data_IF_474350089310
#
_entry.id   IF_474350089310
#
_cell.length_a   1.000
_cell.length_b   1.000
_cell.length_c   1.000
_cell.angle_alpha   90.00
_cell.angle_beta   90.00
_cell.angle_gamma   90.00
#
_symmetry.space_group_name_H-M   'P 1'
#
loop_
_entity.id
_entity.type
_entity.pdbx_description
1 polymer ?
#
# COMPACT_ATOMS: atom_id res chain seq x y z
N UNK A 1 7.06 -12.16 22.75
CA UNK A 1 7.69 -11.49 22.04
C UNK A 1 8.77 -12.86 21.27
N UNK A 2 8.83 -12.63 20.18
CA UNK A 2 9.60 -13.43 19.07
C UNK A 2 11.40 -13.02 19.26
N UNK A 3 12.03 -13.72 19.41
CA UNK A 3 13.29 -13.42 19.17
C UNK A 3 13.91 -12.61 17.38
N UNK A 4 14.64 -11.84 17.92
CA UNK A 4 14.57 -11.00 16.46
C UNK A 4 16.31 -11.78 15.84
N UNK A 5 16.84 -12.21 14.83
CA UNK A 5 17.84 -12.51 14.29
C UNK A 5 18.88 -11.77 13.27
N UNK A 6 18.07 -10.13 13.09
CA UNK A 6 18.56 -9.43 12.16
C UNK A 6 17.65 -9.52 11.02
N UNK A 7 16.96 -10.20 10.47
CA UNK A 7 16.05 -10.09 9.27
C UNK A 7 15.64 -8.58 9.23
N UNK A 8 15.51 -8.00 8.20
CA UNK A 8 15.03 -6.60 8.33
C UNK A 8 13.57 -6.80 7.74
N UNK A 9 12.94 -7.76 7.35
CA UNK A 9 11.61 -7.73 6.99
C UNK A 9 11.06 -7.76 8.35
N UNK A 10 11.68 -8.28 9.78
CA UNK A 10 10.62 -8.34 11.07
C UNK A 10 11.18 -7.09 11.87
N UNK A 11 11.93 -6.12 11.46
CA UNK A 11 12.43 -5.22 12.20
C UNK A 11 11.40 -3.80 12.54
N UNK A 12 10.28 -3.89 11.80
CA UNK A 12 9.53 -3.10 12.35
C UNK A 12 8.75 -3.59 12.81
N UNK A 13 7.97 -4.97 13.01
CA UNK A 13 7.11 -5.40 13.90
C UNK A 13 8.07 -5.76 15.16
N UNK A 14 9.16 -6.31 15.43
CA UNK A 14 10.48 -6.40 16.32
C UNK A 14 10.14 -5.04 16.84
N UNK A 15 10.58 -4.13 16.81
CA UNK A 15 10.93 -2.62 17.08
C UNK A 15 9.39 -2.15 17.62
N UNK A 16 8.87 -2.25 17.09
CA UNK A 16 7.24 -1.87 17.55
C UNK A 16 6.85 -2.09 18.73
N UNK A 17 7.02 -3.80 18.47
CA UNK A 17 6.50 -4.21 19.89
C UNK A 17 7.68 -4.07 21.17
N UNK A 18 9.00 -4.16 20.72
CA UNK A 18 9.69 -4.09 22.06
C UNK A 18 9.64 -2.32 22.54
N UNK A 19 9.29 -1.15 21.74
CA UNK A 19 9.37 0.05 22.39
C UNK A 19 7.95 0.31 22.85
N UNK A 20 7.29 -0.74 22.48
CA UNK A 20 5.77 -0.56 23.46
C UNK A 20 6.08 -1.40 24.69
N UNK A 21 6.46 -2.33 24.37
CA UNK A 21 6.66 -3.16 25.92
C UNK A 21 7.62 -2.89 26.71
N UNK A 22 8.91 -2.23 26.35
CA UNK A 22 10.26 -1.99 27.15
C UNK A 22 10.45 -1.32 26.96
N UNK A 23 10.97 -0.45 25.48
CA UNK A 23 11.88 0.94 25.47
C UNK A 23 10.67 2.14 26.28
N UNK A 24 9.69 2.42 25.71
CA UNK A 24 8.95 3.38 26.85
C UNK A 24 8.34 3.24 28.26
N UNK A 25 9.20 1.85 28.67
CA UNK A 25 8.86 1.78 29.86
C UNK A 25 9.17 3.02 31.01
N UNK A 26 9.00 3.36 32.32
CA UNK A 26 9.79 3.76 32.84
C UNK A 26 10.82 3.20 33.98
N UNK A 27 11.39 2.31 33.35
CA UNK A 27 12.20 1.43 34.48
C UNK A 27 13.93 1.67 33.73
N UNK A 28 15.01 1.27 34.52
CA UNK A 28 16.00 1.98 34.59
C UNK A 28 16.77 1.02 33.19
N UNK A 29 17.49 1.60 32.54
CA UNK A 29 18.79 1.41 31.36
C UNK A 29 19.13 0.40 31.35
N UNK A 30 19.50 -0.14 32.57
CA UNK A 30 20.32 -1.33 32.80
C UNK A 30 19.16 -2.81 32.76
N UNK A 31 17.88 -2.77 32.94
CA UNK A 31 16.93 -3.31 32.68
C UNK A 31 16.21 -3.55 31.22
N UNK A 32 16.68 -2.30 30.61
CA UNK A 32 15.97 -2.53 28.95
C UNK A 32 16.97 -2.73 28.29
N UNK A 33 18.64 -2.76 28.76
CA UNK A 33 19.34 -3.41 28.37
C UNK A 33 19.31 -5.04 27.99
N UNK A 34 19.20 -5.38 29.49
CA UNK A 34 19.16 -6.89 29.83
C UNK A 34 18.02 -7.78 29.16
N UNK A 35 16.44 -6.74 29.05
CA UNK A 35 15.55 -7.36 27.60
C UNK A 35 15.80 -7.66 26.29
N UNK A 36 16.50 -6.44 25.86
CA UNK A 36 17.41 -5.96 24.66
C UNK A 36 18.20 -7.45 24.46
N UNK A 37 19.24 -7.38 25.20
CA UNK A 37 19.89 -8.52 24.83
C UNK A 37 19.24 -10.06 25.13
N UNK A 38 18.23 -10.04 25.75
CA UNK A 38 17.20 -11.51 26.00
C UNK A 38 16.65 -11.66 24.22
N UNK A 39 16.11 -10.42 24.05
CA UNK A 39 15.09 -10.52 22.35
C UNK A 39 16.12 -10.52 21.44
N UNK A 40 17.52 -10.65 21.55
CA UNK A 40 18.39 -10.74 20.43
C UNK A 40 18.91 -11.73 20.46
N UNK A 41 18.95 -12.86 18.70
CA UNK A 41 19.80 -13.84 18.46
C UNK A 41 20.27 -13.36 17.45
N UNK A 42 21.97 -14.42 16.78
CA UNK A 42 22.47 -14.93 15.51
C UNK A 42 23.50 -13.27 15.72
N UNK A 43 23.13 -13.14 14.47
CA UNK A 43 23.96 -11.47 14.11
C UNK A 43 23.15 -10.24 14.94
N UNK A 44 22.21 -10.18 15.12
CA UNK A 44 21.06 -8.90 15.83
C UNK A 44 22.04 -9.15 17.49
N UNK A 45 22.63 -10.49 17.80
CA UNK A 45 22.96 -10.33 19.44
C UNK A 45 24.71 -10.15 19.31
N UNK A 46 25.26 -10.79 18.12
CA UNK A 46 26.36 -10.22 17.40
C UNK A 46 26.60 -8.76 17.56
N UNK A 47 25.83 -8.06 17.13
CA UNK A 47 26.26 -6.40 16.51
C UNK A 47 26.10 -5.70 18.13
N UNK A 48 25.69 -6.09 19.09
CA UNK A 48 25.45 -5.27 20.65
C UNK A 48 26.40 -6.15 21.63
N UNK A 49 26.84 -7.34 20.98
CA UNK A 49 28.02 -8.53 22.15
C UNK A 49 28.89 -7.60 22.75
N UNK A 50 29.51 -6.62 22.24
CA UNK A 50 30.43 -5.75 22.46
C UNK A 50 30.25 -4.66 23.56
N UNK A 51 29.12 -4.32 24.22
CA UNK A 51 28.84 -3.85 24.95
C UNK A 51 28.56 -4.19 26.60
N UNK A 52 28.70 -3.66 27.03
CA UNK A 52 28.94 -4.00 28.99
C UNK A 52 27.33 -3.57 29.06
N UNK A 53 27.02 -4.85 30.23
CA UNK A 53 25.45 -4.22 30.60
C UNK A 53 25.38 -3.03 31.18
N UNK A 54 24.86 -2.23 31.28
CA UNK A 54 25.12 -0.93 32.37
C UNK A 54 24.23 -0.06 31.83
N UNK A 55 23.72 1.05 32.76
CA UNK A 55 22.71 1.97 32.53
C UNK A 55 23.63 2.90 31.61
N UNK A 56 24.71 3.29 31.19
CA UNK A 56 25.15 3.81 30.22
C UNK A 56 25.66 4.13 29.06
N UNK A 57 25.22 2.43 28.59
CA UNK A 57 25.29 1.39 27.59
C UNK A 57 23.93 1.14 27.30
N UNK A 58 22.92 1.14 27.40
CA UNK A 58 21.77 1.13 26.84
C UNK A 58 21.41 2.21 25.55
N UNK A 59 21.62 3.25 25.86
CA UNK A 59 20.93 4.15 24.76
C UNK A 59 21.81 3.77 23.39
N UNK A 60 23.61 4.12 23.81
CA UNK A 60 24.63 3.28 22.85
C UNK A 60 24.13 2.24 21.58
N UNK A 61 24.12 1.47 22.62
CA UNK A 61 23.45 -0.27 22.19
C UNK A 61 22.49 -0.31 20.99
N UNK A 62 21.49 0.59 21.74
CA UNK A 62 19.76 0.79 21.17
C UNK A 62 20.34 1.65 19.30
N UNK A 63 20.69 2.63 19.68
CA UNK A 63 21.17 3.24 18.45
C UNK A 63 21.93 2.51 17.38
N UNK A 64 23.08 2.14 17.96
CA UNK A 64 23.57 0.99 16.66
C UNK A 64 22.45 -0.06 16.56
N UNK A 65 21.80 -0.40 17.19
CA UNK A 65 20.49 -1.39 16.45
C UNK A 65 20.07 -1.12 15.46
N UNK A 66 19.27 0.01 16.42
CA UNK A 66 18.17 0.94 15.23
C UNK A 66 19.34 1.50 13.90
N UNK A 67 20.11 1.87 13.99
CA UNK A 67 21.19 2.21 12.75
C UNK A 67 21.45 1.23 11.63
N UNK A 68 21.37 -0.39 12.28
CA UNK A 68 21.91 -1.31 11.71
C UNK A 68 20.63 -1.81 10.82
N UNK A 69 19.71 -2.06 11.49
CA UNK A 69 18.22 -2.68 11.22
C UNK A 69 17.43 -1.72 11.07
N UNK A 70 17.08 -0.25 11.58
CA UNK A 70 15.93 0.76 11.16
C UNK A 70 16.41 1.71 10.33
N UNK A 71 17.57 2.03 9.95
CA UNK A 71 18.16 2.47 8.68
C UNK A 71 17.95 1.68 7.60
N UNK A 72 17.23 1.01 7.08
CA UNK A 72 16.75 -0.52 5.82
C UNK A 72 16.79 1.31 4.57
N UNK A 73 17.56 1.41 4.57
CA UNK A 73 17.69 2.70 3.23
C UNK A 73 17.57 1.74 1.72
N UNK A 74 18.18 -0.12 1.72
CA UNK A 74 18.32 -0.60 0.73
C UNK A 74 16.69 -1.39 0.89
N UNK A 75 15.46 -1.72 2.15
CA UNK A 75 14.78 -1.47 1.66
C UNK A 75 13.63 -0.35 1.08
N UNK A 76 14.15 0.57 1.29
CA UNK A 76 13.05 2.02 0.96
C UNK A 76 13.34 1.98 -0.06
N UNK A 77 14.46 2.26 -0.86
CA UNK A 77 14.84 2.14 -2.59
C UNK A 77 14.67 0.74 -2.70
N UNK A 78 14.21 0.12 -2.58
CA UNK A 78 13.43 -1.16 -3.21
C UNK A 78 11.87 -0.96 -3.14
N UNK A 79 11.32 -0.64 -2.24
CA UNK A 79 10.27 -0.32 -2.11
C UNK A 79 9.45 0.96 -3.21
N UNK A 80 10.86 1.95 -3.29
CA UNK A 80 10.33 3.08 -4.30
C UNK A 80 10.82 2.53 -5.59
N UNK A 81 11.89 1.55 -5.72
CA UNK A 81 11.73 1.08 -7.50
C UNK A 81 10.61 0.24 -7.44
N UNK A 82 9.93 -0.32 -6.32
CA UNK A 82 8.50 -1.30 -6.86
C UNK A 82 8.30 -0.17 -7.39
N UNK A 83 7.55 0.89 -6.71
CA UNK A 83 6.59 1.64 -7.24
C UNK A 83 6.79 2.44 -8.07
N UNK A 84 7.99 2.68 -8.81
CA UNK A 84 8.55 3.71 -9.75
C UNK A 84 7.96 1.97 -10.94
N UNK A 85 8.19 0.64 -10.79
CA UNK A 85 8.24 0.03 -11.65
C UNK A 85 6.32 -0.90 -11.57
N UNK A 86 5.88 -0.05 -10.91
CA UNK A 86 4.08 -0.63 -11.14
C UNK A 86 3.70 -0.75 -12.18
N UNK A 87 3.19 -1.49 -12.93
CA UNK A 87 2.63 -1.37 -13.94
C UNK A 87 1.02 -0.63 -14.50
N UNK A 88 1.47 0.46 -15.01
CA UNK A 88 0.06 1.30 -15.41
C UNK A 88 -0.97 0.19 -15.39
N UNK A 89 -2.03 1.17 -14.77
CA UNK A 89 -3.72 0.80 -14.72
C UNK A 89 -4.02 0.98 -16.28
N UNK A 90 -4.82 -0.39 -16.86
CA UNK A 90 -6.09 0.44 -17.59
C UNK A 90 -6.99 0.85 -17.25
N UNK A 91 -8.15 1.73 -17.95
CA UNK A 91 -9.25 2.05 -17.56
C UNK A 91 -10.42 0.99 -16.94
N UNK A 92 -10.27 -0.18 -16.82
CA UNK A 92 -10.74 -0.85 -16.37
C UNK A 92 -10.88 -0.72 -14.54
N UNK A 93 -12.07 -0.90 -14.24
CA UNK A 93 -12.00 -1.11 -12.74
C UNK A 93 -11.45 -1.93 -11.95
N UNK A 94 -10.78 -3.23 -12.53
CA UNK A 94 -10.50 -4.44 -11.96
C UNK A 94 -8.72 -3.91 -11.60
N UNK A 95 -7.96 -3.80 -13.07
CA UNK A 95 -6.82 -3.17 -13.19
C UNK A 95 -6.23 -1.88 -11.89
N UNK A 96 -7.55 -0.91 -12.61
CA UNK A 96 -7.43 0.04 -11.33
C UNK A 96 -7.52 -0.31 -9.57
N UNK A 97 -8.16 -1.32 -9.42
CA UNK A 97 -8.19 -1.76 -8.12
C UNK A 97 -6.87 -2.44 -7.70
N UNK A 98 -6.26 -3.31 -8.73
CA UNK A 98 -5.09 -4.17 -8.28
C UNK A 98 -4.17 -2.96 -8.24
N UNK A 99 -4.49 -1.88 -9.10
CA UNK A 99 -3.37 -0.70 -9.03
C UNK A 99 -3.04 -0.57 -7.51
N UNK A 100 -4.16 0.36 -7.00
CA UNK A 100 -4.33 1.07 -5.79
C UNK A 100 -4.06 -0.19 -4.55
N UNK A 101 -4.35 -1.52 -4.79
CA UNK A 101 -3.92 -2.24 -3.92
C UNK A 101 -2.51 -2.47 -3.35
N UNK A 102 -1.59 -2.00 -4.86
CA UNK A 102 -0.43 -2.32 -4.72
C UNK A 102 0.27 -0.87 -4.42
N UNK A 103 -0.14 -0.01 -4.80
CA UNK A 103 -0.08 1.51 -4.36
C UNK A 103 0.21 1.71 -2.38
N UNK A 104 -1.05 1.17 -1.91
CA UNK A 104 -1.15 0.75 -0.85
C UNK A 104 -0.66 0.10 0.13
N UNK A 105 -0.08 -1.18 -0.87
CA UNK A 105 0.41 -1.94 0.12
C UNK A 105 2.29 -1.38 0.77
N UNK A 106 2.59 -1.09 -0.53
CA UNK A 106 3.79 0.21 -0.36
C UNK A 106 4.36 1.36 -0.15
N UNK A 107 3.06 1.68 0.21
CA UNK A 107 2.82 3.07 1.17
C UNK A 107 2.70 2.64 2.17
N UNK A 108 1.84 2.03 2.92
CA UNK A 108 2.23 0.96 4.12
C UNK A 108 2.84 0.74 4.75
N UNK A 109 4.25 0.05 3.71
CA UNK A 109 5.59 -0.41 4.36
C UNK A 109 6.56 0.77 4.59
N UNK A 110 6.47 2.05 3.52
CA UNK A 110 7.18 3.00 3.16
C UNK A 110 6.80 3.87 5.02
N UNK A 111 5.62 4.13 5.36
CA UNK A 111 5.62 4.57 6.14
C UNK A 111 5.75 3.95 7.77
N UNK A 112 5.83 2.47 7.33
CA UNK A 112 6.11 1.95 8.09
C UNK A 112 7.81 2.16 8.59
N UNK A 113 8.71 2.69 7.66
CA UNK A 113 10.33 2.55 7.98
C UNK A 113 10.22 4.17 8.11
N UNK A 114 9.51 5.12 8.29
CA UNK A 114 9.33 6.43 8.53
C UNK A 114 9.60 7.32 7.72
N UNK A 115 10.05 6.84 6.14
CA UNK A 115 10.31 7.64 4.90
C UNK A 115 9.13 8.36 4.12
N UNK A 116 8.05 7.96 4.44
CA UNK A 116 6.51 8.96 4.05
C UNK A 116 6.65 10.29 4.89
N UNK A 117 7.73 10.70 4.52
CA UNK A 117 8.01 12.55 4.82
C UNK A 117 7.49 13.17 3.83
N UNK A 118 6.03 13.89 3.91
CA UNK A 118 5.86 14.86 3.23
C UNK A 118 5.88 14.78 1.43
N UNK A 119 7.00 13.74 0.81
CA UNK A 119 7.56 13.77 0.23
C UNK A 119 6.94 14.05 -1.66
N UNK A 120 6.64 14.94 -2.82
CA UNK A 120 5.76 14.92 -3.65
C UNK A 120 6.01 13.85 -4.65
N UNK A 121 7.49 13.06 -4.12
CA UNK A 121 7.90 11.25 -4.87
C UNK A 121 6.65 10.67 -5.39
N UNK A 122 6.20 10.04 -3.95
CA UNK A 122 4.92 9.25 -3.79
C UNK A 122 3.87 9.64 -5.16
N UNK A 123 3.41 10.78 -4.85
CA UNK A 123 2.41 11.61 -5.31
C UNK A 123 2.66 11.86 -7.05
N UNK A 124 3.89 12.01 -7.50
CA UNK A 124 4.48 12.47 -8.49
C UNK A 124 4.25 10.78 -9.20
N UNK A 125 4.81 9.81 -8.62
CA UNK A 125 4.93 8.51 -9.48
C UNK A 125 3.06 7.54 -9.25
N UNK A 126 2.41 7.80 -8.70
CA UNK A 126 1.47 7.89 -8.57
C UNK A 126 0.17 8.28 -9.90
N UNK A 127 0.71 9.87 -9.92
CA UNK A 127 0.17 10.26 -11.28
C UNK A 127 0.75 10.20 -12.67
N UNK A 128 1.87 9.93 -12.59
CA UNK A 128 2.56 9.44 -13.84
C UNK A 128 2.02 8.27 -14.41
N UNK A 129 1.87 7.26 -13.37
CA UNK A 129 1.15 5.72 -13.86
C UNK A 129 -0.39 5.80 -14.43
N UNK A 130 -1.09 6.61 -13.81
CA UNK A 130 -2.38 6.65 -13.86
C UNK A 130 -2.71 7.41 -14.94
N UNK A 131 -4.50 6.24 -15.63
CA UNK A 131 -4.82 6.93 -17.09
C UNK A 131 -5.07 8.56 -17.16
N UNK A 132 -5.17 9.47 -17.86
CA UNK A 132 -5.62 10.69 -18.49
C UNK A 132 -7.02 10.63 -17.52
N UNK A 133 -7.77 10.23 -17.83
CA UNK A 133 -9.36 9.63 -17.70
C UNK A 133 -9.46 10.42 -16.10
N UNK A 134 -8.34 9.27 -15.25
CA UNK A 134 -8.49 9.19 -13.42
C UNK A 134 -7.45 10.44 -13.16
N UNK A 135 -6.94 11.11 -13.93
CA UNK A 135 -5.75 11.89 -13.34
C UNK A 135 -6.49 13.25 -13.47
N UNK A 136 -7.09 13.54 -14.26
CA UNK A 136 -8.47 14.46 -15.31
C UNK A 136 -9.42 14.43 -13.68
N UNK A 137 -9.84 13.63 -13.28
CA UNK A 137 -10.98 13.26 -12.32
C UNK A 137 -10.20 13.68 -11.14
N UNK A 138 -9.20 13.68 -10.51
CA UNK A 138 -8.29 13.90 -9.47
C UNK A 138 -8.29 15.19 -9.42
N UNK A 139 -7.47 15.54 -10.60
CA UNK A 139 -7.11 17.46 -10.83
C UNK A 139 -7.83 18.10 -10.38
N UNK A 140 -9.42 17.59 -11.48
CA UNK A 140 -10.72 18.29 -10.54
C UNK A 140 -11.25 18.81 -8.99
N UNK A 141 -10.89 17.41 -8.86
CA UNK A 141 -11.13 17.35 -6.76
C UNK A 141 -10.32 18.15 -6.42
N UNK A 142 -9.18 18.12 -6.31
CA UNK A 142 -8.08 18.59 -6.12
C UNK A 142 -8.15 20.55 -5.91
N UNK A 143 -8.49 20.61 -7.11
CA UNK A 143 -8.93 22.23 -7.40
C UNK A 143 -10.05 22.43 -6.47
N UNK A 144 -11.07 22.00 -6.84
CA UNK A 144 -12.12 22.01 -5.61
C UNK A 144 -11.91 22.18 -4.33
N UNK A 145 -11.19 21.66 -3.89
CA UNK A 145 -11.33 21.54 -2.52
C UNK A 145 -10.16 22.42 -1.33
N UNK A 146 -9.44 23.63 -2.98
CA UNK A 146 -8.73 24.76 -2.46
C UNK A 146 -7.40 24.39 -1.39
N UNK A 147 -7.26 23.26 -1.49
CA UNK A 147 -5.88 22.61 -0.70
C UNK A 147 -5.01 21.87 -1.28
N UNK A 148 -3.46 21.53 -1.56
CA UNK A 148 -3.11 21.06 -2.19
C UNK A 148 -3.08 19.65 -1.61
N UNK A 149 -2.95 18.65 -2.16
CA UNK A 149 -3.27 17.07 -1.76
C UNK A 149 -1.49 16.79 -1.33
N UNK A 150 -1.52 15.98 -0.22
CA UNK A 150 -0.23 14.74 0.24
C UNK A 150 -0.54 13.51 -0.60
N UNK A 151 0.50 12.66 -0.30
CA UNK A 151 0.47 11.52 -1.14
C UNK A 151 -1.08 10.61 -0.23
N UNK A 152 -1.09 10.88 1.08
CA UNK A 152 -2.12 10.33 1.77
C UNK A 152 -3.63 10.41 1.37
N UNK A 153 -3.72 11.58 1.27
CA UNK A 153 -5.36 12.40 0.40
C UNK A 153 -5.39 11.94 -1.11
N UNK A 154 -4.30 11.91 -1.52
CA UNK A 154 -4.53 11.80 -3.08
C UNK A 154 -4.68 9.88 -3.18
N UNK A 155 -4.25 9.06 -2.30
CA UNK A 155 -4.91 7.80 -2.62
C UNK A 155 -5.99 7.65 -1.74
N UNK A 156 -6.06 7.92 -0.52
CA UNK A 156 -7.37 8.24 -0.33
C UNK A 156 -8.58 8.66 -1.31
N UNK A 157 -8.13 9.55 -2.00
CA UNK A 157 -9.26 10.30 -2.79
C UNK A 157 -9.39 8.97 -4.43
N UNK A 158 -8.19 8.57 -4.55
CA UNK A 158 -7.88 7.32 -5.53
C UNK A 158 -8.69 6.12 -5.50
N UNK A 159 -9.13 5.65 -4.07
CA UNK A 159 -9.34 4.56 -3.53
C UNK A 159 -11.33 5.15 -3.90
N UNK A 160 -11.61 6.18 -3.39
CA UNK A 160 -12.95 6.46 -3.59
C UNK A 160 -13.62 6.51 -4.79
N UNK A 161 -12.37 6.95 -5.88
CA UNK A 161 -12.65 6.61 -7.10
C UNK A 161 -13.31 5.44 -7.68
N UNK A 162 -12.12 4.53 -7.23
CA UNK A 162 -12.27 2.64 -7.58
C UNK A 162 -13.79 2.46 -7.10
N UNK A 163 -13.68 2.91 -5.55
CA UNK A 163 -14.97 2.21 -5.16
C UNK A 163 -16.27 2.46 -5.96
N UNK A 164 -16.66 4.19 -6.17
CA UNK A 164 -17.33 4.27 -7.28
C UNK A 164 -17.42 3.41 -8.53
N UNK A 165 -16.34 3.43 -9.02
CA UNK A 165 -16.50 2.91 -10.67
C UNK A 165 -17.00 1.29 -10.58
N UNK A 166 -16.44 0.61 -9.24
CA UNK A 166 -17.12 -0.55 -9.20
C UNK A 166 -18.55 -0.78 -8.72
N UNK A 167 -19.03 0.27 -8.08
CA UNK A 167 -20.82 0.41 -8.06
C UNK A 167 -21.21 0.78 -9.02
N UNK A 168 -20.89 1.93 -10.06
CA UNK A 168 -21.53 2.25 -11.14
C UNK A 168 -21.60 1.05 -12.50
N UNK A 169 -20.60 0.18 -12.16
CA UNK A 169 -20.49 -1.08 -12.95
C UNK A 169 -21.35 -2.48 -12.36
N UNK A 170 -21.41 -2.82 -10.78
CA UNK A 170 -22.36 -3.06 -10.39
C UNK A 170 -23.84 -2.86 -10.56
N UNK A 171 -24.36 -1.56 -10.83
CA UNK A 171 -25.27 -1.15 -11.31
C UNK A 171 -25.71 -1.08 -12.41
N UNK A 172 -24.94 -1.40 -13.31
CA UNK A 172 -25.16 -0.73 -14.66
C UNK A 172 -24.79 -3.05 -15.09
N UNK A 173 -24.66 -3.58 -14.35
CA UNK A 173 -24.73 -4.96 -14.51
C UNK A 173 -26.00 -5.48 -14.10
N UNK A 174 -26.77 -5.12 -13.10
CA UNK A 174 -28.23 -5.14 -12.33
C UNK A 174 -29.18 -4.23 -13.46
N UNK A 175 -29.31 -3.27 -13.96
CA UNK A 175 -30.24 -2.88 -15.44
C UNK A 175 -30.08 -3.48 -16.19
N UNK A 176 -29.43 -4.79 -16.36
CA UNK A 176 -28.79 -5.48 -18.02
C UNK A 176 -29.23 -6.42 -17.69
N UNK A 177 -29.12 -7.13 -16.28
CA UNK A 177 -29.20 -8.78 -16.42
C UNK A 177 -31.25 -8.85 -16.62
N UNK A 178 -31.92 -8.00 -16.30
CA UNK A 178 -33.34 -8.62 -16.48
C UNK A 178 -33.92 -7.91 -18.04
N UNK A 179 -33.33 -7.43 -18.86
CA UNK A 179 -33.34 -6.78 -20.12
C UNK A 179 -33.05 -8.31 -20.98
N UNK A 180 -31.69 -8.54 -20.88
CA UNK A 180 -31.31 -10.02 -21.25
C UNK A 180 -32.02 -11.00 -20.83
N UNK A 181 -32.68 -11.06 -19.84
CA UNK A 181 -33.39 -12.20 -18.91
C UNK A 181 -34.70 -12.63 -19.84
N UNK A 182 -35.62 -10.85 -20.18
CA UNK A 182 -36.19 -10.99 -20.67
C UNK A 182 -36.42 -10.88 -22.10
N UNK A 183 -35.55 -10.31 -22.92
CA UNK A 183 -34.81 -10.66 -24.68
C UNK A 183 -34.88 -12.07 -25.06
N UNK A 184 -34.14 -12.96 -23.43
CA UNK A 184 -33.76 -14.55 -23.83
C UNK A 184 -34.86 -14.93 -24.15
N UNK A 185 -35.97 -15.08 -22.97
CA UNK A 185 -37.14 -15.32 -23.14
C UNK A 185 -37.80 -15.11 -24.35
N UNK A 186 -38.10 -13.69 -24.96
CA UNK A 186 -38.40 -13.73 -25.94
C UNK A 186 -37.96 -13.72 -27.26
N UNK A 187 -36.80 -14.18 -27.49
CA UNK A 187 -36.20 -14.40 -28.89
C UNK A 187 -35.98 -16.11 -28.61
N UNK A 188 -36.63 -16.80 -28.51
CA UNK A 188 -36.45 -18.44 -28.07
C UNK A 188 -36.07 -19.00 -29.88
N UNK A 189 -35.56 -18.26 -31.08
CA UNK A 189 -35.55 -18.76 -32.38
C UNK A 189 -34.98 -17.94 -33.21
N UNK A 190 -33.69 -17.37 -32.88
CA UNK A 190 -33.39 -16.14 -33.68
C UNK A 190 -31.49 -16.51 -32.90
N UNK A 191 -30.53 -17.18 -34.31
CA UNK A 191 -29.24 -17.34 -33.91
C UNK A 191 -28.60 -15.78 -34.26
N UNK A 192 -28.93 -15.13 -35.30
CA UNK A 192 -28.83 -13.43 -35.46
C UNK A 192 -28.94 -12.64 -34.44
N UNK A 193 -29.69 -12.54 -33.54
CA UNK A 193 -30.05 -11.48 -32.32
C UNK A 193 -28.43 -12.35 -31.67
N UNK A 194 -28.55 -13.33 -31.26
CA UNK A 194 -27.50 -13.89 -30.14
C UNK A 194 -25.96 -13.02 -30.80
N UNK A 195 -25.84 -12.86 -31.94
CA UNK A 195 -24.80 -12.06 -32.67
C UNK A 195 -24.55 -10.77 -32.57
N UNK A 196 -25.68 -10.27 -32.88
CA UNK A 196 -25.58 -8.59 -32.61
C UNK A 196 -25.31 -8.58 -31.16
N UNK A 197 -25.87 -9.23 -30.16
CA UNK A 197 -25.69 -8.74 -28.96
C UNK A 197 -25.01 -9.49 -28.31
N UNK A 198 -23.72 -10.29 -28.94
CA UNK A 198 -22.30 -10.57 -28.51
C UNK A 198 -21.59 -9.50 -29.01
N UNK A 199 -21.79 -8.75 -30.36
CA UNK A 199 -20.95 -7.81 -30.40
C UNK A 199 -21.28 -6.46 -29.60
N UNK A 200 -22.62 -6.12 -29.07
CA UNK A 200 -23.15 -5.20 -28.29
C UNK A 200 -22.43 -5.35 -26.88
N UNK A 201 -22.57 -6.33 -26.69
CA UNK A 201 -21.96 -6.71 -24.98
C UNK A 201 -20.85 -6.98 -25.19
N UNK A 202 -20.14 -7.17 -25.95
CA UNK A 202 -18.20 -6.74 -26.33
C UNK A 202 -17.97 -5.56 -26.69
N UNK A 203 -18.89 -5.06 -27.19
CA UNK A 203 -18.61 -3.49 -27.74
C UNK A 203 -18.97 -2.53 -26.22
N UNK A 204 -19.90 -3.00 -25.56
CA UNK A 204 -19.94 -2.21 -23.88
C UNK A 204 -19.03 -2.57 -22.89
N UNK A 205 -18.23 -3.22 -23.54
CA UNK A 205 -17.15 -4.20 -22.17
C UNK A 205 -15.39 -3.24 -23.05
N UNK A 206 -15.61 -2.82 -24.46
CA UNK A 206 -14.89 -1.97 -25.08
C UNK A 206 -15.20 -0.51 -24.79
N UNK A 207 -16.19 -0.51 -24.61
CA UNK A 207 -16.91 1.20 -24.37
C UNK A 207 -16.98 1.57 -23.21
N UNK A 208 -16.69 0.58 -21.45
CA UNK A 208 -16.29 0.27 -20.54
C UNK A 208 -15.12 0.70 -20.43
N UNK A 209 -14.14 0.92 -20.93
CA UNK A 209 -12.37 1.44 -21.51
C UNK A 209 -12.86 2.99 -21.24
#
# INVERSE_FOLDING_TARGET
MDPFYGDPNKWTTFWQLFSANIDSRPIDNIRKMSYLLAFLQGSAKELVDGFVLSNENYDRALDLFKSRYGNSRAMTEALEAELMNLTPPNESSHSLRAFVDSVERICRQLEAYGTMDKSPFVSTVIKTKLPNSIISKLIKKERNSHVRWDSARLRQELCNLVEISEEVRRFSQLKLRPLYESARKFFHRSTQLDELFRMTYNLTQLLSV
#
